data_IF_750659877637
#
_entry.id   IF_750659877637
#
_cell.length_a   1.000
_cell.length_b   1.000
_cell.length_c   1.000
_cell.angle_alpha   90.00
_cell.angle_beta   90.00
_cell.angle_gamma   90.00
#
_symmetry.space_group_name_H-M   'P 1'
#
loop_
_entity.id
_entity.type
_entity.pdbx_description
1 polymer ?
#
# COMPACT_ATOMS: atom_id res chain seq x y z
N UNK A 1 1.79 25.82 11.61
CA UNK A 1 2.58 25.39 10.26
C UNK A 1 2.03 26.44 9.03
N UNK A 2 2.91 26.73 8.18
CA UNK A 2 2.88 27.80 7.45
C UNK A 2 2.03 27.14 6.29
N UNK A 3 0.78 27.09 5.65
CA UNK A 3 0.01 26.67 4.70
C UNK A 3 0.38 27.47 3.57
N UNK A 4 -0.12 26.53 2.42
CA UNK A 4 0.10 27.37 0.83
C UNK A 4 -1.01 28.30 0.96
N UNK A 5 -0.42 29.63 0.14
CA UNK A 5 -1.46 31.14 0.37
C UNK A 5 -2.90 31.09 0.08
N UNK A 6 -3.36 29.58 -0.99
CA UNK A 6 -4.52 29.71 -1.59
C UNK A 6 -4.96 28.22 -1.13
N UNK A 7 -4.83 27.78 0.00
CA UNK A 7 -5.26 26.39 0.48
C UNK A 7 -6.71 26.95 1.34
N UNK A 8 -6.59 27.49 2.20
CA UNK A 8 -7.92 27.75 2.72
C UNK A 8 -9.04 28.34 2.29
N UNK A 9 -8.72 29.33 1.06
CA UNK A 9 -9.99 29.67 0.62
C UNK A 9 -10.08 28.08 -0.87
N UNK A 10 -9.08 27.67 -1.14
CA UNK A 10 -9.54 26.27 -1.93
C UNK A 10 -10.64 24.99 -1.25
N UNK A 11 -10.31 24.93 -0.21
CA UNK A 11 -10.90 23.80 1.04
C UNK A 11 -12.15 24.88 0.97
N UNK A 12 -12.37 26.14 1.30
CA UNK A 12 -13.75 26.65 1.76
C UNK A 12 -14.95 26.75 0.61
N UNK A 13 -14.16 27.05 -0.33
CA UNK A 13 -15.09 26.76 -2.08
C UNK A 13 -15.48 25.60 -1.84
N UNK A 14 -15.29 24.32 -1.65
CA UNK A 14 -15.38 23.26 -1.72
C UNK A 14 -16.40 22.37 -0.66
N UNK A 15 -15.79 22.90 0.60
CA UNK A 15 -16.07 21.90 1.69
C UNK A 15 -17.39 22.80 2.84
N UNK A 16 -17.83 22.19 3.56
CA UNK A 16 -18.22 22.68 4.89
C UNK A 16 -17.39 23.34 5.50
N UNK A 17 -17.66 24.92 5.65
CA UNK A 17 -16.59 25.71 6.71
C UNK A 17 -16.13 25.09 8.26
N UNK A 18 -16.82 24.21 9.10
CA UNK A 18 -16.70 24.00 9.93
C UNK A 18 -15.43 22.49 9.78
N UNK A 19 -15.41 21.46 8.53
CA UNK A 19 -14.89 20.68 8.11
C UNK A 19 -12.95 21.28 7.94
N UNK A 20 -13.13 22.15 7.20
CA UNK A 20 -11.33 23.49 6.77
C UNK A 20 -11.33 23.52 7.80
N UNK A 21 -11.80 23.91 9.28
CA UNK A 21 -11.87 24.92 10.57
C UNK A 21 -10.93 23.32 11.15
N UNK A 22 -11.47 22.26 11.31
CA UNK A 22 -11.11 21.29 11.78
C UNK A 22 -9.55 20.75 10.82
N UNK A 23 -9.71 20.64 9.69
CA UNK A 23 -8.57 20.61 9.52
C UNK A 23 -7.32 21.11 9.43
N UNK A 24 -7.61 22.51 9.59
CA UNK A 24 -6.54 23.68 9.60
C UNK A 24 -6.07 23.06 10.95
N UNK A 25 -6.58 23.31 11.97
CA UNK A 25 -6.50 23.00 13.47
C UNK A 25 -5.58 21.84 13.87
N UNK A 26 -6.33 20.57 12.89
CA UNK A 26 -5.23 19.27 12.97
C UNK A 26 -4.07 18.98 12.14
N UNK A 27 -3.61 20.23 11.40
CA UNK A 27 -2.50 20.10 10.50
C UNK A 27 -1.21 21.11 11.46
N UNK A 28 -1.74 21.82 12.26
CA UNK A 28 -1.23 22.31 13.31
C UNK A 28 -0.41 21.74 14.46
N UNK A 29 -1.53 19.91 14.68
CA UNK A 29 -0.37 18.94 15.54
C UNK A 29 0.12 18.23 15.27
N UNK A 30 0.99 17.48 16.25
CA UNK A 30 2.07 16.77 16.23
C UNK A 30 1.87 15.23 15.16
N UNK A 31 2.57 15.08 14.29
CA UNK A 31 2.64 13.86 13.49
C UNK A 31 2.50 12.43 14.52
N UNK A 32 1.73 11.68 14.44
CA UNK A 32 1.82 10.22 15.06
C UNK A 32 2.75 9.42 14.84
N UNK A 33 3.34 8.48 15.98
CA UNK A 33 4.47 7.64 14.98
C UNK A 33 3.81 6.31 15.15
N UNK A 34 3.57 5.28 14.01
CA UNK A 34 2.94 3.89 13.84
C UNK A 34 4.16 3.05 13.40
N UNK A 35 3.39 1.69 13.50
CA UNK A 35 4.45 0.38 13.37
C UNK A 35 3.43 -0.30 12.66
N UNK A 36 3.42 -1.23 12.15
CA UNK A 36 2.57 -2.72 12.16
C UNK A 36 3.28 -3.74 12.03
N UNK A 37 2.99 -4.77 12.71
CA UNK A 37 3.99 -6.34 12.84
C UNK A 37 3.25 -6.89 12.01
N UNK A 38 4.50 -7.59 11.51
CA UNK A 38 4.46 -8.83 10.68
C UNK A 38 3.79 -10.13 11.33
N UNK A 39 2.91 -10.35 11.12
CA UNK A 39 2.24 -11.53 11.95
C UNK A 39 2.93 -12.96 11.68
N UNK A 40 3.90 -13.25 10.52
CA UNK A 40 4.03 -14.48 10.03
C UNK A 40 5.79 -14.45 10.77
N UNK A 41 6.01 -13.77 11.51
CA UNK A 41 7.51 -13.55 12.00
C UNK A 41 7.29 -12.83 13.76
N UNK A 42 6.48 -12.78 13.91
CA UNK A 42 6.10 -12.56 15.55
C UNK A 42 4.79 -13.04 16.06
N UNK A 43 4.58 -13.40 16.71
CA UNK A 43 3.41 -13.57 17.58
C UNK A 43 1.95 -12.57 17.43
N UNK A 44 0.80 -13.10 17.85
CA UNK A 44 -0.34 -11.71 17.90
C UNK A 44 -0.14 -11.10 19.01
N UNK A 45 0.51 -11.57 20.29
CA UNK A 45 0.55 -10.80 21.49
C UNK A 45 1.86 -10.16 21.69
N UNK A 46 2.46 -9.99 21.08
CA UNK A 46 3.50 -8.89 20.61
C UNK A 46 3.29 -7.66 20.25
N UNK A 47 3.99 -6.69 21.71
CA UNK A 47 3.81 -5.81 22.29
C UNK A 47 5.08 -4.81 22.06
N UNK A 48 5.02 -3.95 20.82
CA UNK A 48 6.54 -3.23 20.79
C UNK A 48 6.67 -2.55 21.90
N UNK A 49 7.72 -2.23 22.80
CA UNK A 49 7.90 -1.28 23.80
C UNK A 49 7.87 0.21 23.33
N UNK A 50 7.16 1.00 24.43
CA UNK A 50 6.61 2.51 24.21
C UNK A 50 5.68 2.13 23.55
N UNK A 51 4.66 1.26 22.99
CA UNK A 51 3.41 0.99 22.58
C UNK A 51 2.86 1.75 23.57
N UNK A 52 1.93 2.69 22.59
CA UNK A 52 0.73 3.58 22.71
C UNK A 52 -0.89 3.58 22.50
N UNK A 53 -0.79 2.04 22.14
CA UNK A 53 -2.07 1.77 21.83
C UNK A 53 -2.24 0.77 20.71
N UNK A 54 -3.08 0.49 20.14
CA UNK A 54 -3.36 -0.33 18.96
C UNK A 54 -3.90 0.80 18.23
N UNK A 55 -3.78 0.62 16.74
CA UNK A 55 -4.38 1.44 15.72
C UNK A 55 -5.75 0.58 15.48
N UNK A 56 -6.67 1.34 15.31
CA UNK A 56 -8.34 1.21 15.63
C UNK A 56 -8.66 0.21 14.40
N UNK A 57 -8.39 0.17 13.25
CA UNK A 57 -8.44 -0.22 12.05
C UNK A 57 -7.86 -1.11 11.64
N UNK A 58 -6.81 -1.36 12.64
CA UNK A 58 -5.35 -2.56 12.23
C UNK A 58 -5.47 -2.97 12.99
N UNK A 59 -5.24 -4.80 13.35
CA UNK A 59 -4.45 -4.98 14.98
C UNK A 59 -3.59 -5.60 15.03
N UNK A 60 -2.63 -5.20 14.19
CA UNK A 60 -1.17 -5.54 13.46
C UNK A 60 -0.53 -4.32 13.72
N UNK A 61 -1.75 -3.00 13.91
CA UNK A 61 -0.75 -1.50 14.26
C UNK A 61 -0.84 -1.27 15.16
N UNK A 62 0.61 -0.57 15.20
CA UNK A 62 0.59 0.35 17.06
C UNK A 62 1.18 1.74 16.56
N UNK A 63 0.36 2.10 17.49
CA UNK A 63 0.80 3.50 17.87
C UNK A 63 2.14 3.99 19.11
N UNK A 64 3.11 4.26 18.41
CA UNK A 64 4.47 4.82 19.58
C UNK A 64 4.27 6.21 20.43
N UNK A 65 4.89 6.17 21.41
CA UNK A 65 5.09 7.01 22.69
C UNK A 65 6.25 8.14 22.12
N UNK A 66 7.14 8.17 21.34
CA UNK A 66 8.27 8.18 20.76
C UNK A 66 8.72 7.18 19.77
N UNK A 67 9.49 8.26 18.61
CA UNK A 67 10.07 7.75 17.10
C UNK A 67 11.60 7.13 17.36
N UNK A 68 11.67 5.98 17.81
CA UNK A 68 13.08 5.64 18.22
C UNK A 68 13.85 5.12 16.62
N UNK A 69 15.45 5.31 16.57
CA UNK A 69 15.71 4.94 15.63
C UNK A 69 16.22 3.30 15.12
N UNK A 70 14.70 3.82 14.19
CA UNK A 70 14.25 2.32 13.67
C UNK A 70 15.33 1.71 12.46
N UNK A 71 15.69 2.07 12.11
CA UNK A 71 17.07 2.04 11.09
C UNK A 71 18.35 0.95 11.71
N UNK A 72 18.33 1.21 13.00
CA UNK A 72 19.14 0.36 14.04
C UNK A 72 18.95 -0.67 14.65
N UNK A 73 17.74 -0.21 13.92
CA UNK A 73 17.00 -2.42 15.38
C UNK A 73 16.93 -3.30 14.18
N UNK A 74 17.59 -4.04 13.92
CA UNK A 74 17.91 -5.53 13.07
C UNK A 74 16.34 -5.82 13.42
N UNK A 75 15.57 -5.78 13.73
CA UNK A 75 14.07 -7.01 13.74
C UNK A 75 13.14 -6.08 12.66
N UNK A 76 13.32 -4.47 12.43
CA UNK A 76 13.35 -3.95 10.91
C UNK A 76 14.14 -4.31 9.91
N UNK A 77 14.91 -4.88 9.66
CA UNK A 77 15.84 -5.07 8.51
C UNK A 77 15.17 -6.72 8.66
N UNK A 78 14.75 -7.88 9.37
CA UNK A 78 14.42 -9.16 9.34
C UNK A 78 12.74 -9.01 9.10
N UNK A 79 12.24 -7.93 8.83
CA UNK A 79 10.84 -7.86 8.21
C UNK A 79 9.66 -8.25 9.26
N UNK A 80 10.57 -8.35 10.85
CA UNK A 80 9.32 -8.66 12.17
C UNK A 80 8.36 -7.41 11.82
N UNK A 81 8.45 -6.18 11.46
CA UNK A 81 7.26 -5.09 11.50
C UNK A 81 7.88 -4.07 10.33
N UNK A 82 6.68 -2.89 10.32
CA UNK A 82 7.06 -2.27 9.20
C UNK A 82 6.85 -0.91 9.76
N UNK A 83 7.19 0.13 9.42
CA UNK A 83 6.91 1.95 10.22
C UNK A 83 6.30 2.10 8.97
N UNK A 84 4.83 2.35 9.43
CA UNK A 84 3.52 2.45 8.54
C UNK A 84 2.67 3.97 8.88
N UNK A 85 2.45 4.84 8.28
CA UNK A 85 1.18 5.39 8.80
C UNK A 85 -0.01 5.02 9.23
N UNK A 86 -0.57 5.10 10.45
CA UNK A 86 -1.53 4.59 10.93
C UNK A 86 -3.17 4.63 9.52
N UNK A 87 -2.92 5.44 8.71
CA UNK A 87 -4.92 6.10 8.46
C UNK A 87 -4.52 4.94 7.16
N UNK A 88 -3.17 5.09 6.64
CA UNK A 88 -3.08 3.76 5.39
C UNK A 88 -2.81 2.51 5.80
N UNK A 89 -2.58 2.15 7.20
CA UNK A 89 -3.28 0.71 7.65
C UNK A 89 -4.77 0.13 7.41
N UNK A 90 -5.39 1.16 7.43
CA UNK A 90 -7.23 0.96 6.84
C UNK A 90 -7.43 0.08 6.16
N UNK A 91 -6.71 0.26 4.88
CA UNK A 91 -6.60 -1.14 3.94
C UNK A 91 -6.35 -2.10 4.60
N UNK A 92 -6.67 -2.36 5.78
CA UNK A 92 -6.47 -3.78 6.02
C UNK A 92 -8.11 -3.87 7.19
N UNK A 93 -8.46 -3.40 7.00
CA UNK A 93 -9.77 -3.17 7.76
C UNK A 93 -10.68 -3.79 6.08
N UNK A 94 -10.33 -2.75 5.51
CA UNK A 94 -10.63 -2.59 3.97
C UNK A 94 -10.99 -4.12 3.38
N UNK A 95 -9.96 -4.86 2.56
CA UNK A 95 -9.69 -6.16 2.66
C UNK A 95 -10.09 -7.29 3.24
N UNK A 96 -10.02 -6.96 4.79
CA UNK A 96 -10.97 -8.59 5.82
C UNK A 96 -12.07 -7.87 5.42
N UNK A 97 -12.89 -6.79 4.84
CA UNK A 97 -14.20 -6.87 4.72
C UNK A 97 -14.45 -7.00 3.57
N UNK A 98 -13.82 -6.89 2.57
CA UNK A 98 -14.07 -7.29 1.27
C UNK A 98 -13.49 -8.70 1.00
N UNK A 99 -12.69 -9.70 1.91
CA UNK A 99 -12.65 -10.97 1.82
C UNK A 99 -13.78 -12.28 2.41
N UNK A 100 -14.07 -11.60 3.81
CA UNK A 100 -14.97 -12.38 4.96
C UNK A 100 -16.32 -11.94 4.09
N UNK A 101 -16.81 -10.95 3.45
CA UNK A 101 -18.22 -10.26 2.49
C UNK A 101 -19.16 -12.25 2.05
N UNK A 102 -19.80 -12.17 2.24
CA UNK A 102 -20.67 -13.09 1.24
C UNK A 102 -20.95 -12.65 -0.11
N UNK A 103 -20.90 -11.44 -0.64
CA UNK A 103 -20.96 -11.00 -1.30
C UNK A 103 -19.87 -10.86 -2.56
N UNK A 104 -18.40 -11.50 -1.86
CA UNK A 104 -17.27 -11.78 -2.48
C UNK A 104 -16.50 -13.16 -2.34
N UNK A 105 -17.33 -14.32 -2.91
CA UNK A 105 -16.42 -15.17 -2.92
C UNK A 105 -15.37 -15.30 -3.84
N UNK A 106 -14.87 -14.55 -3.60
CA UNK A 106 -13.47 -14.25 -4.32
C UNK A 106 -12.48 -15.03 -3.43
N UNK A 107 -12.34 -16.50 -4.86
CA UNK A 107 -10.79 -16.71 -4.57
C UNK A 107 -9.86 -15.94 -5.41
N UNK A 108 -9.47 -14.97 -4.60
CA UNK A 108 -8.41 -14.51 -4.74
C UNK A 108 -7.10 -15.02 -5.30
N UNK A 109 -6.87 -15.04 -6.85
CA UNK A 109 -5.93 -15.87 -6.91
C UNK A 109 -4.35 -14.87 -7.36
N UNK A 110 -5.16 -13.44 -7.61
CA UNK A 110 -4.02 -12.72 -8.34
C UNK A 110 -4.39 -11.18 -7.99
N UNK A 111 -3.53 -10.29 -7.21
CA UNK A 111 -3.50 -8.91 -6.65
C UNK A 111 -2.69 -7.99 -7.46
N UNK A 112 -2.52 -7.01 -7.58
CA UNK A 112 -2.16 -5.74 -7.61
C UNK A 112 -1.90 -5.07 -7.02
N UNK A 113 -0.87 -4.37 -6.67
CA UNK A 113 -0.58 -3.06 -5.96
C UNK A 113 -0.10 -2.54 -6.84
N UNK A 114 -0.62 -1.36 -7.49
CA UNK A 114 -0.28 -0.65 -8.77
C UNK A 114 1.11 0.61 -8.60
N UNK A 115 1.03 1.27 -7.78
CA UNK A 115 2.17 2.30 -7.25
C UNK A 115 2.74 2.09 -6.21
N UNK A 116 3.06 0.80 -5.87
CA UNK A 116 3.42 -0.10 -4.50
C UNK A 116 4.54 0.34 -3.56
N UNK A 117 5.73 1.48 -4.06
CA UNK A 117 6.71 1.84 -3.97
C UNK A 117 6.07 3.03 -2.45
N UNK A 118 6.47 2.60 -1.19
CA UNK A 118 8.20 1.94 -0.84
C UNK A 118 7.82 0.73 -0.17
N UNK A 119 6.77 0.08 -0.58
CA UNK A 119 5.88 -1.16 0.36
C UNK A 119 5.56 -1.49 1.25
N UNK A 120 4.67 -0.04 2.00
CA UNK A 120 3.34 -0.23 3.29
C UNK A 120 2.52 -1.17 3.40
N UNK A 121 2.00 -0.75 2.11
CA UNK A 121 0.65 -1.31 1.86
C UNK A 121 0.72 -2.91 0.52
N UNK A 122 1.81 -3.05 0.15
CA UNK A 122 2.25 -4.28 -0.74
C UNK A 122 2.40 -5.54 0.67
N UNK A 123 3.30 -4.94 1.73
CA UNK A 123 3.39 -6.13 2.59
C UNK A 123 2.30 -6.05 3.68
N UNK A 124 1.56 -5.01 3.67
CA UNK A 124 -0.17 -5.38 4.03
C UNK A 124 -0.95 -6.59 3.90
N UNK A 125 -0.76 -6.29 2.67
CA UNK A 125 -1.66 -7.32 1.63
C UNK A 125 -1.51 -8.01 1.33
N UNK A 126 -0.18 -8.49 1.54
CA UNK A 126 0.39 -10.20 1.71
C UNK A 126 0.48 -10.71 2.94
N UNK A 127 0.30 -9.86 4.29
CA UNK A 127 -0.14 -10.72 5.03
C UNK A 127 -1.59 -11.38 5.40
N UNK A 128 -2.34 -10.62 4.68
CA UNK A 128 -4.07 -10.70 4.36
C UNK A 128 -4.47 -11.52 3.72
N UNK A 129 -3.60 -11.51 2.50
CA UNK A 129 -3.87 -12.61 1.56
C UNK A 129 -3.83 -14.07 1.50
N UNK A 130 -4.49 -15.16 0.94
CA UNK A 130 -4.09 -16.45 1.02
C UNK A 130 -2.71 -16.60 0.62
N UNK A 131 -1.93 -17.35 1.23
CA UNK A 131 -0.69 -17.97 1.13
C UNK A 131 -0.39 -18.73 -0.85
N UNK A 132 -1.76 -19.12 -1.12
CA UNK A 132 -1.62 -19.51 -2.76
C UNK A 132 -1.70 -18.07 -3.45
N UNK A 133 -2.59 -16.78 -2.72
CA UNK A 133 -2.49 -15.82 -4.00
C UNK A 133 -1.66 -15.08 -4.48
N UNK A 134 -1.27 -14.81 -5.61
CA UNK A 134 -0.36 -14.37 -5.81
C UNK A 134 -0.36 -12.02 -5.71
N UNK A 135 0.60 -11.75 -5.28
CA UNK A 135 0.65 -10.55 -5.19
C UNK A 135 1.48 -10.10 -6.43
N UNK A 136 1.30 -9.35 -7.07
CA UNK A 136 2.26 -8.07 -8.08
C UNK A 136 2.27 -7.07 -6.85
N UNK A 137 3.48 -6.21 -7.04
CA UNK A 137 3.87 -5.44 -6.34
C UNK A 137 4.33 -4.60 -7.40
N UNK A 138 4.07 -2.96 -7.84
CA UNK A 138 4.75 -2.82 -9.15
C UNK A 138 5.31 -1.02 -8.65
N UNK A 139 6.56 -0.46 -9.35
CA UNK A 139 6.70 0.39 -9.03
C UNK A 139 7.57 1.52 -10.41
N UNK A 140 6.82 2.32 -11.49
CA UNK A 140 7.70 2.42 -12.20
C UNK A 140 8.84 3.25 -12.02
N UNK A 141 9.16 3.83 -11.16
CA UNK A 141 10.45 5.03 -11.35
C UNK A 141 11.13 3.84 -10.23
N UNK A 142 12.83 3.46 -10.83
CA UNK A 142 13.84 2.40 -11.01
C UNK A 142 14.34 2.50 -9.19
N UNK A 143 14.38 3.67 -8.41
CA UNK A 143 14.90 3.75 -7.73
C UNK A 143 14.05 3.34 -6.59
N UNK A 144 13.00 3.91 -6.86
CA UNK A 144 12.01 3.75 -5.46
C UNK A 144 11.22 2.15 -5.73
N UNK A 145 11.50 1.62 -6.85
CA UNK A 145 11.18 -0.25 -7.16
C UNK A 145 12.19 -1.13 -6.66
N UNK A 146 13.26 -0.37 -6.24
CA UNK A 146 14.49 -1.38 -5.48
C UNK A 146 14.28 -1.41 -3.57
N UNK A 147 13.68 -0.80 -3.62
CA UNK A 147 13.28 0.06 -2.19
C UNK A 147 12.14 -0.89 -2.24
N UNK A 148 10.91 -0.92 -2.95
CA UNK A 148 9.75 -1.79 -2.94
C UNK A 148 10.33 -3.38 -2.93
N UNK A 149 11.50 -3.72 -3.53
CA UNK A 149 11.93 -5.06 -3.66
C UNK A 149 13.03 -5.36 -2.36
N UNK A 150 13.10 -4.24 -2.12
CA UNK A 150 14.28 -4.36 -0.60
C UNK A 150 13.12 -4.92 0.19
N UNK A 151 11.93 -4.35 0.83
CA UNK A 151 10.93 -4.24 1.66
C UNK A 151 10.24 -5.60 1.37
N UNK A 152 9.86 -6.29 0.17
CA UNK A 152 9.32 -7.18 -0.03
C UNK A 152 10.08 -8.11 0.16
N UNK A 153 11.54 -8.27 0.10
CA UNK A 153 12.44 -9.18 0.30
C UNK A 153 12.57 -9.99 1.89
N UNK A 154 12.73 -8.38 2.09
CA UNK A 154 12.61 -8.14 4.21
C UNK A 154 11.30 -9.08 4.59
N UNK A 155 10.18 -8.57 4.13
CA UNK A 155 8.91 -9.01 4.64
C UNK A 155 9.29 -10.69 4.55
N UNK A 156 9.24 -11.57 3.09
CA UNK A 156 9.38 -12.57 3.16
C UNK A 156 8.59 -13.20 3.00
N UNK A 157 8.37 -13.30 1.41
CA UNK A 157 6.92 -14.66 1.28
C UNK A 157 7.09 -15.07 -0.34
N UNK A 158 7.01 -15.94 -0.32
CA UNK A 158 7.19 -16.85 -1.96
C UNK A 158 6.60 -16.18 -2.96
N UNK A 159 4.95 -15.76 -2.79
CA UNK A 159 4.19 -15.33 -3.38
C UNK A 159 3.99 -14.03 -4.36
N UNK A 160 5.55 -13.63 -3.99
CA UNK A 160 5.27 -11.96 -4.87
C UNK A 160 6.23 -12.23 -5.78
N UNK A 161 5.44 -10.70 -6.52
CA UNK A 161 6.45 -10.35 -7.56
C UNK A 161 6.46 -9.48 -7.69
N UNK A 162 7.78 -8.55 -7.90
CA UNK A 162 7.89 -6.92 -7.90
C UNK A 162 8.74 -6.82 -9.06
N UNK A 163 7.70 -5.64 -9.42
CA UNK A 163 8.05 -5.35 -11.46
C UNK A 163 8.52 -3.59 -11.08
N UNK A 164 8.91 -3.39 -12.38
CA UNK A 164 8.97 -1.85 -12.94
C UNK A 164 8.53 -1.59 -13.73
N UNK A 165 7.19 -1.22 -14.39
CA UNK A 165 6.41 -0.70 -15.39
C UNK A 165 5.59 0.42 -14.88
N UNK A 166 4.98 1.05 -16.25
CA UNK A 166 3.77 1.32 -16.38
C UNK A 166 2.45 1.06 -16.40
N UNK A 167 1.65 1.37 -16.10
CA UNK A 167 0.48 0.68 -16.12
C UNK A 167 -0.19 0.19 -17.38
N UNK A 168 -0.27 0.87 -18.42
CA UNK A 168 -0.17 0.43 -20.16
C UNK A 168 0.53 -1.03 -19.94
N UNK A 169 1.42 -0.92 -19.73
CA UNK A 169 2.79 -2.16 -19.79
C UNK A 169 2.19 -3.29 -19.48
N UNK A 170 1.45 -3.11 -17.95
CA UNK A 170 0.89 -4.03 -17.11
C UNK A 170 -0.15 -5.26 -17.57
N UNK A 171 -1.12 -4.01 -18.24
CA UNK A 171 -2.28 -4.60 -19.23
C UNK A 171 -1.60 -5.52 -20.21
N UNK A 172 -0.31 -5.21 -20.61
CA UNK A 172 -0.21 -5.58 -22.32
C UNK A 172 0.32 -6.68 -21.44
N UNK A 173 1.06 -7.16 -20.54
CA UNK A 173 2.13 -8.39 -19.69
C UNK A 173 0.94 -9.42 -19.63
N UNK A 174 -0.10 -8.97 -19.24
CA UNK A 174 -1.33 -10.41 -18.92
C UNK A 174 -1.63 -11.28 -19.89
N UNK A 175 -1.43 -12.43 -19.40
CA UNK A 175 -1.03 -13.84 -20.03
C UNK A 175 0.33 -14.25 -20.45
N UNK A 176 1.11 -13.09 -20.34
CA UNK A 176 2.65 -13.54 -20.49
C UNK A 176 3.37 -14.70 -19.40
N UNK A 177 4.77 -15.55 -19.94
CA UNK A 177 5.26 -16.37 -18.88
C UNK A 177 5.87 -15.50 -17.76
N UNK A 178 5.65 -15.76 -16.86
CA UNK A 178 6.58 -15.15 -15.02
C UNK A 178 5.69 -14.00 -14.96
N UNK A 179 4.81 -13.45 -15.21
CA UNK A 179 4.06 -12.80 -15.25
C UNK A 179 2.49 -13.09 -14.50
N UNK A 180 1.33 -12.63 -14.36
CA UNK A 180 -0.67 -12.97 -14.32
C UNK A 180 -0.36 -13.22 -15.46
N UNK A 181 -1.07 -14.89 -15.28
CA UNK A 181 -1.42 -15.42 -16.29
C UNK A 181 -3.11 -15.25 -16.75
N UNK A 182 -3.84 -14.53 -15.83
CA UNK A 182 -4.90 -14.00 -16.15
C UNK A 182 -5.09 -12.56 -15.49
N UNK A 183 -6.40 -11.56 -15.73
CA UNK A 183 -6.46 -10.40 -15.10
C UNK A 183 -6.73 -10.42 -13.73
N UNK A 184 -6.34 -9.56 -13.63
CA UNK A 184 -6.91 -9.25 -11.82
C UNK A 184 -7.95 -9.49 -10.88
N UNK A 185 -8.26 -9.89 -9.92
CA UNK A 185 -9.41 -9.91 -9.01
C UNK A 185 -8.98 -9.11 -8.15
N UNK A 186 -8.28 -8.55 -7.83
CA UNK A 186 -8.33 -6.50 -7.11
C UNK A 186 -6.74 -6.25 -7.43
N UNK A 187 -7.18 -4.68 -7.83
CA UNK A 187 -6.17 -4.02 -7.92
C UNK A 187 -6.03 -2.94 -7.15
N UNK A 188 -4.97 -2.74 -6.41
CA UNK A 188 -4.75 -1.32 -5.51
C UNK A 188 -4.10 -0.49 -6.25
N UNK A 189 -4.79 0.88 -6.33
CA UNK A 189 -4.06 2.16 -7.11
C UNK A 189 -4.55 3.23 -5.88
N UNK A 190 -2.77 3.24 -5.06
CA UNK A 190 -2.22 4.33 -4.68
C UNK A 190 -1.74 5.32 -5.48
N UNK A 191 -2.53 5.82 -6.00
CA UNK A 191 -2.23 6.87 -6.93
C UNK A 191 -1.17 8.17 -6.33
N UNK A 192 -0.13 8.23 -7.77
CA UNK A 192 0.80 9.75 -6.90
C UNK A 192 -0.25 11.15 -7.05
N UNK A 193 -0.52 11.73 -6.00
CA UNK A 193 -1.21 13.29 -5.33
C UNK A 193 -0.41 14.04 -5.36
N UNK A 194 -1.53 14.90 -4.65
CA UNK A 194 -0.73 16.79 -4.65
C UNK A 194 -0.37 16.46 -3.17
N UNK A 195 -0.18 15.16 -2.14
CA UNK A 195 0.28 14.98 -0.95
C UNK A 195 -0.25 15.90 0.49
N UNK A 196 -1.66 16.48 0.04
CA UNK A 196 -1.69 17.23 1.53
C UNK A 196 -2.02 17.08 2.94
N UNK A 197 -2.44 15.27 2.77
CA UNK A 197 -1.59 14.55 4.33
C UNK A 197 -0.78 14.25 4.67
N UNK A 198 0.77 14.96 3.79
CA UNK A 198 2.32 14.90 4.02
C UNK A 198 2.51 15.91 4.80
N UNK A 199 1.61 17.62 4.10
CA UNK A 199 2.57 18.66 5.08
C UNK A 199 2.95 18.29 6.41
N UNK A 200 2.51 17.49 6.98
CA UNK A 200 2.92 17.84 8.25
C UNK A 200 4.32 16.72 8.80
N UNK A 201 4.56 16.42 7.87
CA UNK A 201 6.07 15.66 7.50
C UNK A 201 7.04 16.15 6.65
N UNK A 202 6.27 16.48 5.74
CA UNK A 202 7.15 17.24 4.51
C UNK A 202 7.30 18.49 4.37
N UNK A 203 8.05 19.22 4.18
CA UNK A 203 7.53 20.78 3.79
C UNK A 203 7.92 21.04 2.20
N UNK A 204 8.12 19.88 1.75
CA UNK A 204 8.03 19.76 0.37
C UNK A 204 7.04 19.71 -0.26
N UNK A 205 6.36 19.12 0.18
CA UNK A 205 4.78 18.92 0.37
C UNK A 205 3.72 20.15 0.17
N UNK A 206 4.01 20.84 1.22
CA UNK A 206 3.68 22.31 1.67
C UNK A 206 4.06 23.27 0.47
N UNK A 207 5.11 23.10 0.05
CA UNK A 207 6.13 24.12 -1.15
C UNK A 207 5.59 23.88 -2.73
N UNK A 208 5.09 22.67 -2.75
CA UNK A 208 4.63 21.93 -4.43
C UNK A 208 3.34 22.65 -4.52
N UNK A 209 2.79 22.37 -3.31
CA UNK A 209 1.12 22.43 -3.69
C UNK A 209 0.20 23.76 -3.78
N UNK A 210 -0.57 23.76 -5.18
CA UNK A 210 -1.10 24.84 -5.58
C UNK A 210 -2.46 23.84 -6.54
N UNK A 211 -3.27 24.83 -6.54
CA UNK A 211 -4.57 24.12 -7.32
C UNK A 211 -4.46 23.76 -8.42
N UNK A 212 -3.22 24.34 -9.66
CA UNK A 212 -3.04 23.50 -10.68
C UNK A 212 -2.05 22.32 -10.44
N UNK A 213 -1.59 22.51 -9.09
CA UNK A 213 -0.97 20.85 -9.43
C UNK A 213 -2.01 19.81 -8.75
N UNK A 214 -2.93 19.71 -7.92
CA UNK A 214 -4.24 19.37 -7.66
C UNK A 214 -4.77 18.91 -8.97
N UNK A 215 -5.14 19.25 -10.09
CA UNK A 215 -5.88 19.25 -11.27
C UNK A 215 -5.00 18.44 -12.12
N UNK A 216 -3.61 19.10 -12.03
CA UNK A 216 -2.06 17.88 -12.90
C UNK A 216 -2.63 16.47 -12.09
N UNK A 217 -2.58 16.26 -10.98
CA UNK A 217 -2.65 15.45 -10.20
C UNK A 217 -3.96 14.27 -10.39
N UNK A 218 -5.12 15.20 -10.64
CA UNK A 218 -6.53 14.43 -10.79
C UNK A 218 -6.28 13.94 -12.37
N UNK A 219 -5.71 14.70 -13.52
CA UNK A 219 -6.13 13.89 -14.67
C UNK A 219 -4.94 12.57 -14.78
N UNK A 220 -3.36 13.18 -14.17
CA UNK A 220 -2.84 11.78 -14.11
C UNK A 220 -3.13 10.46 -13.77
N UNK A 221 -3.95 10.62 -11.90
CA UNK A 221 -4.60 9.25 -11.55
C UNK A 221 -5.63 8.70 -12.61
N UNK A 222 -6.45 10.01 -13.32
CA UNK A 222 -7.30 9.20 -14.35
C UNK A 222 -6.64 8.32 -15.52
N UNK A 223 -5.90 8.99 -15.82
CA UNK A 223 -4.69 8.23 -16.68
C UNK A 223 -4.14 6.84 -16.32
N UNK A 224 -3.70 6.78 -15.40
CA UNK A 224 -3.11 5.64 -14.81
C UNK A 224 -4.10 4.47 -14.26
N UNK A 225 -5.48 4.56 -13.82
CA UNK A 225 -6.32 3.90 -13.93
C UNK A 225 -7.10 3.34 -14.91
N UNK A 226 -7.29 5.03 -16.16
CA UNK A 226 -7.81 4.06 -17.68
C UNK A 226 -6.80 2.87 -18.26
N UNK A 227 -5.55 3.26 -17.84
CA UNK A 227 -4.21 2.42 -18.52
C UNK A 227 -4.37 0.95 -17.72
N UNK A 228 -4.82 0.91 -16.61
CA UNK A 228 -4.68 -0.38 -15.89
C UNK A 228 -6.06 -1.02 -15.78
N UNK A 229 -7.05 -0.12 -16.23
CA UNK A 229 -8.50 -0.92 -15.93
C UNK A 229 -8.69 -2.27 -17.01
N UNK A 230 -8.38 -2.42 -17.92
CA UNK A 230 -8.36 -3.72 -18.49
C UNK A 230 -7.80 -5.10 -18.33
N UNK A 231 -6.61 -4.91 -17.26
CA UNK A 231 -6.19 -5.84 -16.04
C UNK A 231 -6.91 -6.27 -15.44
N UNK A 232 -8.17 -5.37 -14.91
CA UNK A 232 -9.30 -5.61 -13.55
C UNK A 232 -9.87 -6.55 -14.64
N UNK A 233 -10.47 -7.80 -13.38
CA UNK A 233 -11.49 -8.44 -14.40
C UNK A 233 -12.83 -7.62 -14.18
N UNK A 234 -13.84 -8.77 -15.18
CA UNK A 234 -15.04 -8.43 -14.49
C UNK A 234 -15.72 -8.72 -13.06
N UNK A 235 -16.06 -7.80 -12.54
CA UNK A 235 -16.37 -8.41 -10.76
C UNK A 235 -15.47 -8.33 -10.07
N UNK A 236 -14.18 -7.60 -10.89
CA UNK A 236 -13.14 -7.34 -9.81
C UNK A 236 -13.05 -6.17 -9.15
N UNK A 237 -11.98 -6.17 -7.86
CA UNK A 237 -12.39 -5.29 -7.36
C UNK A 237 -11.10 -4.32 -7.39
N UNK A 238 -11.42 -2.75 -7.29
CA UNK A 238 -10.41 -1.67 -7.68
C UNK A 238 -10.71 -1.06 -6.26
N UNK A 239 -9.63 -0.52 -5.59
CA UNK A 239 -9.11 -0.35 -4.15
C UNK A 239 -8.64 1.14 -4.56
N UNK A 240 -8.87 2.44 -4.83
CA UNK A 240 -8.27 3.43 -4.83
C UNK A 240 -7.91 4.27 -3.38
N UNK A 241 -6.97 5.00 -3.73
CA UNK A 241 -6.23 5.84 -2.48
C UNK A 241 -5.16 6.69 -2.89
N UNK A 242 -5.29 7.74 -1.96
CA UNK A 242 -4.21 8.89 -1.96
C UNK A 242 -3.89 9.27 -0.87
N UNK A 243 -2.67 9.80 -0.45
CA UNK A 243 -2.52 11.10 0.68
C UNK A 243 -2.96 12.12 0.25
N UNK A 244 -4.10 12.32 0.11
CA UNK A 244 -4.40 13.98 0.20
C UNK A 244 -6.16 13.81 0.23
N UNK A 245 -6.95 15.30 0.38
CA UNK A 245 -8.40 15.54 0.92
C UNK A 245 -9.08 16.04 -0.06
N UNK A 246 -8.48 16.71 -1.34
CA UNK A 246 -9.03 17.45 -1.88
C UNK A 246 -10.03 16.40 -2.88
N UNK A 247 -11.17 17.15 -3.36
CA UNK A 247 -12.60 16.63 -4.38
C UNK A 247 -11.97 16.27 -5.74
N UNK A 248 -11.46 16.96 -5.78
CA UNK A 248 -10.64 16.57 -7.40
C UNK A 248 -10.15 15.57 -7.72
N UNK A 249 -9.53 15.37 -6.84
CA UNK A 249 -8.04 13.63 -6.70
C UNK A 249 -8.97 12.43 -6.33
N UNK A 250 -10.28 13.01 -4.99
CA UNK A 250 -11.01 11.75 -4.25
C UNK A 250 -11.98 11.63 -4.90
N UNK A 251 -13.05 12.05 -4.92
CA UNK A 251 -14.39 12.12 -4.94
C UNK A 251 -14.97 11.89 -6.22
N UNK A 252 -14.68 12.89 -6.76
CA UNK A 252 -14.89 12.96 -8.32
C UNK A 252 -13.71 12.03 -9.02
N UNK A 253 -12.53 11.70 -9.26
CA UNK A 253 -11.77 10.57 -9.66
C UNK A 253 -12.69 9.28 -9.30
N UNK A 254 -13.07 9.14 -8.12
CA UNK A 254 -13.49 7.82 -7.95
C UNK A 254 -14.98 7.83 -8.68
N UNK A 255 -16.12 9.11 -8.66
CA UNK A 255 -17.51 9.20 -9.77
C UNK A 255 -16.93 9.27 -11.21
N UNK A 256 -15.36 9.87 -11.49
CA UNK A 256 -15.56 9.42 -12.85
C UNK A 256 -15.09 7.82 -12.80
N UNK A 257 -14.17 7.41 -12.29
CA UNK A 257 -14.37 5.95 -12.45
C UNK A 257 -15.33 5.47 -12.62
N UNK A 258 -16.43 5.35 -11.55
CA UNK A 258 -17.57 4.89 -11.80
C UNK A 258 -18.32 4.91 -13.00
N UNK A 259 -18.26 5.92 -13.39
CA UNK A 259 -19.54 6.21 -14.82
C UNK A 259 -18.74 6.36 -15.79
N UNK A 260 -17.00 6.36 -16.00
CA UNK A 260 -16.74 6.25 -17.41
C UNK A 260 -16.14 4.65 -17.55
N UNK A 261 -16.04 4.27 -16.83
CA UNK A 261 -15.66 3.00 -16.75
C UNK A 261 -16.20 1.87 -16.39
N UNK A 262 -17.31 2.41 -15.81
CA UNK A 262 -18.52 1.07 -15.47
C UNK A 262 -18.42 0.41 -14.12
N UNK A 263 -18.60 1.28 -13.13
CA UNK A 263 -17.72 0.59 -11.67
C UNK A 263 -19.11 1.09 -10.91
N UNK A 264 -19.59 -0.03 -9.77
CA UNK A 264 -20.55 0.54 -8.69
C UNK A 264 -19.59 0.77 -7.49
N UNK A 265 -19.49 1.67 -6.86
CA UNK A 265 -18.65 1.87 -5.60
C UNK A 265 -19.57 1.29 -4.35
N UNK A 266 -18.62 0.73 -3.65
CA UNK A 266 -19.00 -0.23 -2.72
C UNK A 266 -18.84 0.18 -1.23
N UNK A 267 -19.60 0.51 -0.38
CA UNK A 267 -19.85 1.39 0.94
C UNK A 267 -19.07 0.47 1.82
N UNK A 268 -18.01 1.13 2.59
CA UNK A 268 -17.09 0.48 3.72
C UNK A 268 -17.36 0.72 4.94
N UNK A 269 -18.02 -0.47 5.71
CA UNK A 269 -18.12 0.04 6.80
C UNK A 269 -17.48 0.54 8.09
N UNK A 270 -17.76 1.75 8.62
CA UNK A 270 -16.74 1.83 9.81
C UNK A 270 -17.74 2.39 11.16
N UNK A 271 -16.76 2.30 11.75
CA UNK A 271 -16.77 2.47 13.16
C UNK A 271 -17.10 4.28 13.50
N UNK A 272 -17.96 4.64 14.28
CA UNK A 272 -18.04 6.22 14.57
C UNK A 272 -17.23 6.48 15.35
N UNK A 273 -16.76 5.99 16.14
CA UNK A 273 -15.43 5.96 17.18
C UNK A 273 -13.93 6.33 16.35
N UNK A 274 -13.95 5.59 15.12
CA UNK A 274 -12.38 5.99 14.35
C UNK A 274 -12.27 7.44 14.15
N UNK A 275 -13.95 8.07 13.62
CA UNK A 275 -13.38 9.97 13.42
C UNK A 275 -13.03 9.90 11.89
N UNK A 276 -13.70 8.62 11.33
CA UNK A 276 -13.23 8.57 9.70
C UNK A 276 -14.67 9.63 9.12
N UNK A 277 -14.29 10.13 8.14
CA UNK A 277 -15.27 11.14 7.58
C UNK A 277 -15.77 10.32 6.03
N UNK A 278 -16.92 10.63 5.65
CA UNK A 278 -17.80 10.71 4.74
C UNK A 278 -17.52 11.91 3.56
N UNK A 279 -18.40 11.90 2.91
CA UNK A 279 -18.41 13.18 1.66
C UNK A 279 -18.71 14.24 2.82
N UNK A 280 -17.70 15.14 2.52
CA UNK A 280 -17.48 16.21 2.88
C UNK A 280 -17.88 17.63 2.14
N UNK A 281 -17.94 17.64 0.95
CA UNK A 281 -18.49 18.11 0.21
C UNK A 281 -19.08 19.28 0.28
N UNK A 282 -19.72 20.41 -0.12
CA UNK A 282 -21.01 21.48 -0.17
C UNK A 282 -22.19 21.14 -0.33
N UNK A 283 -23.56 20.57 0.07
CA UNK A 283 -24.75 20.28 -0.41
C UNK A 283 -24.83 20.17 -1.90
N UNK A 284 -24.46 21.19 -2.79
CA UNK A 284 -25.32 21.40 -3.92
C UNK A 284 -24.58 20.71 -5.16
N UNK A 285 -23.68 19.58 -4.79
CA UNK A 285 -22.80 18.76 -5.57
C UNK A 285 -23.36 17.43 -5.14
N UNK A 286 -23.81 16.89 -4.63
CA UNK A 286 -24.71 16.02 -3.69
C UNK A 286 -25.78 14.94 -4.08
N UNK A 287 -26.88 16.10 -5.10
CA UNK A 287 -28.36 15.81 -5.40
C UNK A 287 -28.15 14.75 -6.12
N UNK A 288 -27.23 14.84 -7.48
CA UNK A 288 -27.48 13.91 -8.29
C UNK A 288 -26.66 12.22 -7.73
N UNK A 289 -26.31 12.37 -6.66
CA UNK A 289 -25.20 11.31 -5.98
C UNK A 289 -26.33 10.42 -5.15
N UNK A 290 -27.26 11.04 -4.20
CA UNK A 290 -28.14 10.37 -3.59
C UNK A 290 -29.43 8.95 -4.32
N UNK A 291 -29.18 9.61 -5.35
CA UNK A 291 -30.00 8.26 -6.07
C UNK A 291 -29.61 7.05 -6.17
N UNK A 292 -28.43 7.18 -6.88
CA UNK A 292 -27.60 5.90 -6.78
C UNK A 292 -27.13 5.07 -5.15
N UNK A 293 -26.80 5.73 -4.57
CA UNK A 293 -26.89 5.69 -3.44
C UNK A 293 -28.34 4.49 -2.40
N UNK A 294 -29.14 5.01 -2.98
CA UNK A 294 -30.24 4.66 -2.44
C UNK A 294 -30.50 3.19 -2.90
N UNK A 295 -30.19 2.78 -4.25
CA UNK A 295 -30.36 1.59 -4.62
C UNK A 295 -29.88 0.72 -4.14
N UNK A 296 -28.34 1.02 -3.33
CA UNK A 296 -27.31 0.10 -2.76
C UNK A 296 -27.89 0.24 -1.16
N UNK A 297 -28.58 0.46 -0.82
CA UNK A 297 -28.84 0.66 0.43
C UNK A 297 -29.55 -0.33 0.75
N UNK A 298 -30.79 -0.62 -0.25
CA UNK A 298 -31.88 -2.12 -0.46
C UNK A 298 -31.51 -3.59 -0.15
N UNK A 299 -29.80 -3.17 -0.62
CA UNK A 299 -29.42 -4.57 -1.01
C UNK A 299 -28.45 -4.72 0.56
N UNK A 300 -28.19 -3.91 0.95
CA UNK A 300 -27.60 -4.09 2.31
C UNK A 300 -27.81 -4.43 3.67
N UNK A 301 -29.55 -4.35 3.72
CA UNK A 301 -30.26 -5.00 4.94
C UNK A 301 -30.35 -5.75 5.45
N UNK A 302 -29.41 -6.79 4.33
CA UNK A 302 -29.50 -7.91 5.52
C UNK A 302 -28.23 -8.02 6.17
N UNK A 303 -27.46 -7.23 6.11
CA UNK A 303 -26.13 -7.17 6.94
C UNK A 303 -26.54 -6.66 8.60
N UNK A 304 -27.47 -5.97 8.78
CA UNK A 304 -28.11 -5.27 9.58
C UNK A 304 -28.41 -5.71 10.94
N UNK A 305 -28.28 -6.96 10.90
CA UNK A 305 -29.08 -7.58 11.61
C UNK A 305 -28.32 -7.57 13.19
N UNK A 306 -27.17 -7.15 13.50
CA UNK A 306 -26.32 -7.32 14.73
C UNK A 306 -25.54 -6.27 15.41
N UNK A 307 -25.39 -4.94 14.41
CA UNK A 307 -24.49 -3.84 14.88
C UNK A 307 -25.48 -2.70 14.83
N UNK A 308 -25.85 -1.87 15.95
CA UNK A 308 -26.64 -0.62 15.49
C UNK A 308 -25.88 0.58 15.47
N UNK A 309 -24.57 0.40 15.17
CA UNK A 309 -23.94 1.93 15.21
C UNK A 309 -22.66 2.14 14.12
N UNK A 310 -22.60 0.91 13.35
CA UNK A 310 -21.86 1.05 11.82
C UNK A 310 -22.72 2.17 11.30
N UNK A 311 -21.91 3.00 10.47
CA UNK A 311 -21.96 3.61 9.24
C UNK A 311 -20.91 3.52 7.63
N UNK A 312 -21.73 3.26 7.19
CA UNK A 312 -21.77 2.84 5.67
C UNK A 312 -21.15 4.09 4.59
N UNK A 313 -20.10 4.41 4.44
CA UNK A 313 -19.25 5.19 3.71
C UNK A 313 -18.35 4.69 2.39
N UNK A 314 -19.29 5.49 1.08
CA UNK A 314 -19.13 5.04 0.02
C UNK A 314 -17.25 5.91 -0.09
N UNK A 315 -17.06 6.98 0.65
CA UNK A 315 -15.88 7.51 0.30
C UNK A 315 -15.24 7.57 2.29
N UNK A 316 -13.83 7.47 2.09
CA UNK A 316 -13.47 7.10 3.87
C UNK A 316 -11.84 8.05 3.70
N UNK A 317 -12.66 9.62 4.16
CA UNK A 317 -11.35 10.63 4.93
C UNK A 317 -10.56 10.23 6.02
N UNK A 318 -9.51 10.69 6.06
CA UNK A 318 -8.76 10.44 7.42
C UNK A 318 -8.07 12.38 7.26
N UNK A 319 -9.08 12.46 8.22
CA UNK A 319 -8.70 13.98 8.54
C UNK A 319 -7.19 14.23 9.75
N UNK A 320 -6.00 15.02 9.50
CA UNK A 320 -5.68 15.20 10.86
C UNK A 320 -6.37 15.65 11.87
N UNK A 321 -6.05 15.26 13.36
CA UNK A 321 -6.68 16.23 14.41
C UNK A 321 -8.21 15.14 15.15
N UNK A 322 -8.59 14.96 13.98
CA UNK A 322 -9.88 13.75 13.96
C UNK A 322 -9.66 11.83 14.04
N UNK A 323 -8.96 11.92 12.97
CA UNK A 323 -7.98 10.81 13.80
C UNK A 323 -6.63 10.70 13.66
N UNK A 324 -6.31 9.82 14.41
CA UNK A 324 -4.93 9.59 15.34
C UNK A 324 -4.08 9.18 14.28
N UNK A 325 -3.86 9.97 12.98
CA UNK A 325 -3.12 9.74 11.61
C UNK A 325 -2.91 10.69 10.54
N UNK A 326 -2.20 10.52 9.84
CA UNK A 326 -2.38 11.76 8.57
C UNK A 326 -3.13 11.70 7.99
N UNK A 327 -3.50 12.72 6.13
CA UNK A 327 -4.49 12.73 5.45
C UNK A 327 -4.31 11.69 4.95
N UNK A 328 -5.60 11.01 4.60
CA UNK A 328 -5.57 9.92 3.58
C UNK A 328 -7.07 9.67 3.23
N UNK A 329 -7.23 9.25 1.87
CA UNK A 329 -8.45 9.01 1.25
C UNK A 329 -8.24 7.07 0.74
N UNK A 330 -9.24 6.29 0.92
CA UNK A 330 -9.86 5.33 0.46
C UNK A 330 -11.46 5.48 -0.18
N UNK A 331 -11.18 4.54 -1.31
CA UNK A 331 -12.99 4.35 -1.89
C UNK A 331 -12.64 2.92 -2.39
N UNK A 332 -13.74 2.12 -2.57
CA UNK A 332 -13.90 0.68 -3.35
C UNK A 332 -14.67 0.96 -4.30
N UNK A 333 -14.40 0.45 -5.58
CA UNK A 333 -14.82 0.08 -6.88
C UNK A 333 -15.41 -1.04 -7.31
N UNK A 334 -16.59 -1.56 -8.05
CA UNK A 334 -16.60 -3.35 -8.36
C UNK A 334 -16.85 -2.65 -9.88
N UNK A 335 -15.97 -3.37 -10.55
CA UNK A 335 -15.98 -2.79 -12.20
C UNK A 335 -17.23 -4.41 -12.45
N UNK A 336 -17.94 -3.73 -13.48
CA UNK A 336 -19.32 -4.16 -13.98
C UNK A 336 -18.59 -5.91 -14.65
N UNK A 337 -20.18 -6.38 -14.44
CA UNK A 337 -19.53 -8.30 -14.99
C UNK A 337 -20.19 -7.86 -16.54
N UNK A 338 -19.72 -8.27 -17.49
CA UNK A 338 -20.78 -8.57 -19.08
C UNK A 338 -22.13 -9.74 -18.26
N UNK A 339 -22.78 -8.56 -19.17
CA UNK A 339 -24.44 -9.62 -18.97
C UNK A 339 -24.39 -11.28 -19.35
N UNK A 340 -23.40 -10.99 -20.06
CA UNK A 340 -23.03 -12.92 -20.55
C UNK A 340 -22.88 -14.03 -20.04
N UNK A 341 -23.61 -14.77 -19.59
CA UNK A 341 -23.51 -16.08 -18.71
C UNK A 341 -22.22 -16.46 -18.28
N UNK A 342 -21.59 -16.92 -16.72
CA UNK A 342 -21.00 -17.83 -16.52
C UNK A 342 -20.70 -19.25 -17.47
N UNK A 343 -20.28 -19.66 -18.66
CA UNK A 343 -19.86 -20.36 -19.53
C UNK A 343 -18.32 -19.88 -19.38
N UNK A 344 -17.09 -21.41 -19.04
CA UNK A 344 -16.00 -21.53 -18.88
C UNK A 344 -15.98 -21.74 -20.54
N UNK A 345 -15.13 -21.28 -21.43
CA UNK A 345 -14.95 -21.41 -22.77
C UNK A 345 -15.23 -20.39 -23.71
N UNK A 346 -14.48 -19.18 -23.81
CA UNK A 346 -14.38 -18.61 -25.03
C UNK A 346 -13.27 -17.69 -25.01
N UNK A 347 -12.02 -17.84 -25.26
CA UNK A 347 -10.68 -16.95 -25.48
C UNK A 347 -11.44 -16.36 -27.17
N UNK A 348 -12.31 -15.13 -27.03
CA UNK A 348 -12.38 -14.13 -28.53
C UNK A 348 -12.19 -12.82 -27.64
N UNK A 349 -10.69 -12.20 -28.42
CA UNK A 349 -10.30 -10.68 -28.47
C UNK A 349 -11.48 -9.79 -28.68
N UNK A 350 -11.33 -8.41 -27.66
CA UNK A 350 -12.39 -7.44 -28.14
C UNK A 350 -12.24 -6.71 -29.19
N UNK A 351 -12.92 -6.39 -30.41
CA UNK A 351 -12.40 -5.70 -31.40
C UNK A 351 -11.82 -4.10 -30.31
N UNK A 352 -11.35 -3.33 -30.92
CA UNK A 352 -10.14 -2.15 -30.77
C UNK A 352 -11.26 -1.53 -31.42
N UNK A 353 -11.73 -0.56 -30.39
CA UNK A 353 -12.40 0.49 -30.76
C UNK A 353 -11.08 1.15 -31.67
N UNK A 354 -11.16 1.74 -32.65
CA UNK A 354 -10.44 2.63 -33.46
C UNK A 354 -10.05 4.52 -33.13
N UNK A 355 -9.69 4.55 -32.40
CA UNK A 355 -9.53 6.28 -31.88
C UNK A 355 -8.26 6.41 -32.72
N UNK A 356 -8.75 7.75 -34.07
CA UNK A 356 -7.66 8.47 -34.48
C UNK A 356 -7.08 9.42 -33.73
N UNK A 357 -6.17 8.69 -33.24
CA UNK A 357 -4.80 9.52 -32.95
C UNK A 357 -3.79 10.27 -33.75
N UNK A 358 -4.22 11.32 -34.65
CA UNK A 358 -2.53 11.94 -35.49
C UNK A 358 -2.10 12.33 -34.33
N UNK A 359 -0.52 11.64 -34.23
CA UNK A 359 0.25 12.91 -33.55
C UNK A 359 1.79 11.83 -33.57
N UNK A 360 2.51 12.89 -34.47
CA UNK A 360 3.88 12.24 -35.47
C UNK A 360 4.56 12.58 -33.98
N UNK A 361 5.35 11.20 -33.65
CA UNK A 361 6.54 10.90 -32.17
C UNK A 361 7.58 10.38 -33.80
N UNK A 362 8.44 11.13 -34.50
CA UNK A 362 8.93 10.23 -34.76
C UNK A 362 10.33 9.55 -33.55
N UNK A 363 10.42 8.53 -33.07
CA UNK A 363 11.57 8.06 -32.14
C UNK A 363 11.74 6.46 -33.11
N UNK A 364 12.98 6.07 -33.33
CA UNK A 364 13.35 5.06 -34.04
C UNK A 364 13.13 3.72 -32.54
N UNK A 365 13.28 2.37 -33.30
CA UNK A 365 13.21 1.49 -32.60
C UNK A 365 12.61 0.33 -31.63
N UNK A 366 11.90 -0.50 -32.22
CA UNK A 366 11.28 -1.68 -31.76
C UNK A 366 12.31 -1.80 -30.07
N UNK A 367 11.62 -1.06 -28.90
CA UNK A 367 11.83 -1.99 -27.49
C UNK A 367 11.13 -1.50 -27.17
N UNK A 368 10.29 -3.45 -26.85
CA UNK A 368 9.29 -3.57 -26.46
C UNK A 368 9.50 -3.21 -24.82
N UNK A 369 8.87 -2.09 -24.07
CA UNK A 369 8.87 -1.77 -23.51
C UNK A 369 8.81 -2.95 -21.86
N UNK A 370 10.47 -2.97 -21.53
CA UNK A 370 10.30 -4.47 -20.78
C UNK A 370 10.16 -4.80 -19.49
N UNK A 371 8.59 -4.91 -19.26
CA UNK A 371 8.36 -5.43 -17.57
C UNK A 371 9.38 -6.11 -17.17
N UNK A 372 10.45 -5.21 -16.43
CA UNK A 372 11.09 -5.82 -15.46
C UNK A 372 11.04 -6.57 -13.88
N UNK A 373 11.11 -7.54 -13.77
CA UNK A 373 10.89 -8.16 -12.67
C UNK A 373 12.06 -7.95 -11.41
N UNK A 374 11.79 -7.87 -10.39
CA UNK A 374 13.18 -7.42 -9.18
C UNK A 374 13.05 -8.61 -8.58
N UNK A 375 14.20 -9.31 -8.22
CA UNK A 375 14.14 -9.76 -7.22
C UNK A 375 13.81 -10.23 -5.90
N UNK A 376 13.34 -10.94 -4.99
CA UNK A 376 13.00 -10.50 -4.01
C UNK A 376 13.35 -11.89 -2.72
N UNK A 377 13.92 -12.74 -3.46
CA UNK A 377 14.66 -13.65 -2.20
C UNK A 377 16.12 -13.84 -2.13
N UNK A 378 16.18 -12.73 -2.11
CA UNK A 378 18.08 -12.53 -1.97
C UNK A 378 18.59 -12.66 -0.64
N UNK A 379 17.88 -12.95 0.77
CA UNK A 379 17.97 -13.09 1.88
C UNK A 379 17.55 -14.22 2.78
N UNK A 380 17.30 -15.31 1.54
CA UNK A 380 17.13 -16.83 1.98
C UNK A 380 18.01 -18.16 1.69
N UNK A 381 18.15 -19.17 1.94
CA UNK A 381 18.52 -20.07 1.40
C UNK A 381 18.15 -21.24 1.61
N UNK A 382 17.46 -22.52 0.94
CA UNK A 382 16.57 -23.06 1.80
C UNK A 382 17.47 -23.99 2.26
N UNK A 383 17.56 -24.41 3.67
CA UNK A 383 18.16 -25.66 3.90
C UNK A 383 19.61 -25.25 4.60
N UNK A 384 19.75 -23.61 4.83
CA UNK A 384 21.20 -23.10 4.74
C UNK A 384 21.10 -23.77 6.73
N UNK A 385 22.20 -23.78 7.17
CA UNK A 385 22.54 -23.83 8.47
C UNK A 385 22.12 -22.56 9.23
N UNK A 386 21.22 -22.75 10.61
CA UNK A 386 20.95 -21.20 11.27
C UNK A 386 21.82 -20.85 12.62
N UNK A 387 22.89 -19.55 12.15
CA UNK A 387 23.20 -19.14 13.13
C UNK A 387 23.00 -17.69 13.86
N UNK A 388 22.54 -17.82 15.33
CA UNK A 388 21.79 -16.56 15.85
C UNK A 388 23.13 -15.75 16.71
N UNK A 389 22.83 -14.35 15.81
CA UNK A 389 23.55 -13.61 16.09
C UNK A 389 23.30 -12.49 17.80
N UNK A 390 23.77 -12.17 18.14
CA UNK A 390 24.27 -11.18 19.68
C UNK A 390 23.46 -9.91 18.73
N UNK A 391 22.66 -9.06 19.47
CA UNK A 391 22.58 -7.79 19.33
C UNK A 391 23.74 -6.75 18.04
N UNK A 392 25.02 -6.66 18.89
CA UNK A 392 26.22 -6.34 18.72
C UNK A 392 26.71 -7.05 16.58
N UNK A 393 26.39 -8.45 16.70
CA UNK A 393 26.89 -8.94 16.19
C UNK A 393 25.56 -8.45 14.37
N UNK A 394 24.63 -8.44 15.26
CA UNK A 394 23.60 -8.34 14.01
C UNK A 394 23.66 -6.96 13.48
N UNK A 395 24.03 -5.82 14.24
CA UNK A 395 24.18 -4.43 13.77
C UNK A 395 25.50 -4.24 13.00
N UNK A 396 26.85 -5.29 13.32
CA UNK A 396 27.57 -5.53 12.28
C UNK A 396 27.12 -6.27 11.19
N UNK A 397 26.69 -7.03 11.20
CA UNK A 397 26.05 -7.62 10.09
C UNK A 397 25.34 -6.76 9.13
N UNK A 398 24.49 -6.07 9.68
CA UNK A 398 23.75 -5.08 8.54
C UNK A 398 24.78 -4.13 8.39
N UNK A 399 25.77 -3.21 8.69
CA UNK A 399 27.15 -2.44 8.48
C UNK A 399 27.79 -3.02 7.36
N UNK A 400 27.70 -4.57 7.07
CA UNK A 400 28.43 -5.06 6.19
C UNK A 400 29.86 -5.69 6.40
N UNK A 401 30.11 -5.58 7.66
CA UNK A 401 31.29 -6.50 8.12
C UNK A 401 31.41 -7.88 8.28
N UNK A 402 32.53 -8.57 7.78
CA UNK A 402 32.90 -9.75 8.55
C UNK A 402 33.10 -10.42 9.77
N UNK A 403 32.56 -11.41 10.15
CA UNK A 403 32.11 -12.09 11.37
C UNK A 403 32.54 -13.28 11.80
N UNK A 404 33.58 -13.33 13.04
CA UNK A 404 33.85 -14.30 13.44
C UNK A 404 32.58 -15.54 13.73
N UNK A 405 32.03 -16.24 13.33
CA UNK A 405 31.09 -17.43 13.80
C UNK A 405 31.28 -18.39 14.67
N UNK A 406 30.32 -19.47 15.66
CA UNK A 406 30.96 -20.20 16.70
C UNK A 406 31.49 -20.95 15.47
N UNK A 407 32.03 -21.75 16.32
CA UNK A 407 33.48 -22.93 15.69
C UNK A 407 32.92 -23.67 14.95
N UNK A 408 31.31 -24.67 15.73
CA UNK A 408 30.57 -25.35 15.31
C UNK A 408 29.92 -25.25 14.46
N UNK A 409 29.81 -24.18 13.60
CA UNK A 409 29.04 -23.37 12.65
C UNK A 409 29.77 -24.07 11.35
N UNK A 410 29.04 -24.83 10.64
CA UNK A 410 29.44 -25.61 9.24
C UNK A 410 30.24 -24.43 8.39
N UNK A 411 30.82 -25.08 7.54
CA UNK A 411 31.59 -23.96 6.32
C UNK A 411 30.33 -24.20 5.05
N UNK A 412 30.27 -22.96 4.39
CA UNK A 412 29.63 -23.11 3.41
C UNK A 412 28.54 -21.52 3.77
N UNK A 413 27.01 -21.41 3.00
CA UNK A 413 26.45 -20.66 3.08
C UNK A 413 25.71 -20.97 4.37
N UNK A 414 25.64 -20.20 5.26
CA UNK A 414 24.86 -19.87 6.75
C UNK A 414 23.90 -18.78 6.61
N UNK A 415 22.68 -19.09 7.12
CA UNK A 415 21.53 -18.21 7.32
C UNK A 415 21.58 -17.80 8.97
N UNK A 416 21.89 -16.39 8.53
CA UNK A 416 22.19 -15.54 10.06
C UNK A 416 20.71 -15.02 10.23
N UNK A 417 19.99 -15.28 11.88
CA UNK A 417 19.24 -14.92 12.42
C UNK A 417 19.30 -13.80 13.93
N UNK A 418 18.56 -13.29 13.74
CA UNK A 418 18.45 -12.54 15.34
C UNK A 418 17.14 -12.58 15.85
N UNK A 419 17.03 -12.88 16.56
CA UNK A 419 16.06 -13.32 17.89
C UNK A 419 14.57 -14.01 17.45
N UNK A 420 15.57 -15.48 16.31
CA UNK A 420 14.68 -15.99 15.62
C UNK A 420 14.59 -15.51 14.03
N UNK A 421 14.59 -14.21 13.98
CA UNK A 421 14.34 -13.95 12.71
C UNK A 421 15.70 -13.91 12.10
N UNK A 422 15.03 -14.08 10.87
CA UNK A 422 16.47 -13.95 9.72
C UNK A 422 16.50 -12.87 8.86
N UNK A 423 18.30 -12.41 9.08
CA UNK A 423 18.67 -11.08 8.96
C UNK A 423 18.99 -11.34 7.07
N UNK A 424 19.63 -12.48 6.89
CA UNK A 424 19.98 -12.63 5.40
C UNK A 424 21.40 -13.73 5.85
N UNK A 425 22.28 -13.72 4.70
CA UNK A 425 23.03 -14.99 4.36
C UNK A 425 24.74 -14.51 4.77
N UNK A 426 25.53 -15.39 5.27
CA UNK A 426 26.68 -14.77 5.43
C UNK A 426 27.35 -16.62 4.49
N UNK A 427 28.59 -16.33 4.05
CA UNK A 427 29.67 -17.53 3.76
C UNK A 427 30.85 -17.69 4.76
N UNK A 428 30.63 -18.81 5.54
CA UNK A 428 31.49 -19.43 6.56
C UNK A 428 32.51 -19.99 6.10
N UNK A 429 33.91 -19.33 5.87
CA UNK A 429 35.32 -20.16 5.66
C UNK A 429 35.72 -20.40 7.11
N UNK A 430 35.57 -20.63 8.37
CA UNK A 430 35.75 -21.13 9.37
C UNK A 430 36.32 -19.96 9.95
N UNK A 431 37.61 -19.28 9.40
CA UNK A 431 38.34 -18.72 10.16
C UNK A 431 37.58 -17.14 10.45
N UNK A 432 36.73 -16.96 9.13
CA UNK A 432 35.66 -15.69 9.07
C UNK A 432 34.77 -16.34 8.40
N UNK A 433 33.53 -15.37 8.70
CA UNK A 433 32.54 -15.36 7.49
C UNK A 433 32.26 -13.90 6.97
N UNK A 434 32.23 -14.44 5.66
CA UNK A 434 32.25 -12.96 4.41
C UNK A 434 30.59 -12.82 4.87
N UNK A 435 30.34 -11.50 4.46
CA UNK A 435 28.63 -10.95 4.27
C UNK A 435 28.12 -11.12 3.36
N UNK A 436 27.21 -11.46 3.00
CA UNK A 436 26.76 -11.64 1.29
C UNK A 436 25.50 -10.64 1.44
N UNK A 437 24.94 -10.02 2.79
CA UNK A 437 24.02 -8.79 2.52
C UNK A 437 23.93 -8.01 1.66
N UNK A 438 22.64 -7.49 0.55
CA UNK A 438 23.21 -6.73 -0.03
C UNK A 438 23.66 -5.28 -0.27
N UNK A 439 24.72 -4.87 -1.20
CA UNK A 439 25.73 -4.07 -0.28
C UNK A 439 25.00 -2.34 -0.30
N UNK A 440 23.81 -1.85 -0.73
CA UNK A 440 22.77 -0.90 -1.07
C UNK A 440 22.04 -1.03 0.20
N UNK A 441 22.03 -2.09 0.76
CA UNK A 441 21.14 -2.29 2.38
C UNK A 441 21.32 -1.89 3.51
N UNK A 442 23.02 -1.81 2.99
CA UNK A 442 24.34 -1.46 4.61
C UNK A 442 23.31 -0.40 4.82
N UNK A 443 23.34 -0.54 6.76
CA UNK A 443 23.42 0.60 7.35
C UNK A 443 24.21 1.60 7.49
N UNK A 444 24.71 2.67 7.75
CA UNK A 444 25.38 3.19 8.11
C UNK A 444 26.32 3.41 9.50
N UNK A 445 27.28 3.52 9.50
CA UNK A 445 27.89 3.62 10.72
C UNK A 445 28.01 4.72 11.91
N UNK A 446 27.68 4.29 13.06
CA UNK A 446 27.78 5.73 14.15
C UNK A 446 25.96 5.81 14.80
N UNK A 447 25.32 4.58 14.74
CA UNK A 447 24.38 4.71 15.40
C UNK A 447 24.65 3.77 17.15
N UNK A 448 24.02 4.86 17.71
CA UNK A 448 24.49 3.74 19.50
C UNK A 448 23.59 2.99 19.62
N UNK A 449 24.05 1.62 20.26
CA UNK A 449 22.93 0.44 20.29
C UNK A 449 21.92 0.45 20.69
N UNK A 450 20.42 0.54 20.11
CA UNK A 450 19.43 0.82 20.22
C UNK A 450 18.94 -0.51 20.89
N UNK A 451 17.55 0.24 21.98
CA UNK A 451 17.12 -0.92 22.31
C UNK A 451 15.95 -1.22 21.23
N UNK A 452 15.98 -3.01 21.39
CA UNK A 452 14.37 -3.24 19.66
C UNK A 452 13.71 -2.69 20.46
N UNK A 453 12.59 -2.63 19.28
CA UNK A 453 11.16 -2.41 20.12
C UNK A 453 10.40 -3.68 20.37
N UNK A 454 10.94 -4.97 20.64
CA UNK A 454 10.52 -6.43 20.86
C UNK A 454 11.37 -7.07 21.18
N UNK A 455 10.89 -7.71 22.58
CA UNK A 455 12.27 -8.35 23.88
C UNK A 455 12.18 -9.92 22.77
#
# INVERSE_FOLDING_TARGET
>A
MQLPKDFDSYFRERWRDEDVAALVAGLDGEPSVSIRVNPKRLPPEAEPEGADGRVPWCPEGFYLKQRPVFTADPLLHAGAYYVQEASSMFLAHVVRTILHSSFFTLRCQTVLDLCAAPGGKSTLLRSLLPDDCRLVSNEPNRVRAQVLAENMAKWGHPNVVVTQAYAADIAHAIGKAGFAQRPFDLILADVPCSGEGMMRKEAEAVAQWSPSFVAECAALQRSIVSDIWPALRAGGILIYSTCTFNPEEDEENVEWIARELGAEMIPIPVEPSWGIRGDMRKEREIEDIKYKIQDIKYKIQDIRAHQSSIINHPFCHFLPGQVRGEGFFMAVLRKHGSEEGDSEDDAESPKALKRKKKDKRKGNGDAASALTVLPTDVLDETGAPRVELSLEEAIRYLQREALVLPAETPRGIVQVCFRGQRLGLMKNLGTRANNLYPKEWRIRSGYAIPHTLFA
#
